data_IF_385223568872
#
_entry.id   IF_385223568872
#
_cell.length_a   1.000
_cell.length_b   1.000
_cell.length_c   1.000
_cell.angle_alpha   90.00
_cell.angle_beta   90.00
_cell.angle_gamma   90.00
#
_symmetry.space_group_name_H-M   'P 1'
#
loop_
_entity.id
_entity.type
_entity.pdbx_description
1 polymer ?
#
# COMPACT_ATOMS: atom_id res chain seq x y z
N UNK A 1 35.06 -5.04 2.43
CA UNK A 1 34.45 -5.97 1.51
C UNK A 1 33.03 -6.29 2.50
N UNK A 2 32.23 -5.70 2.45
CA UNK A 2 31.03 -6.04 2.80
C UNK A 2 29.87 -6.75 1.97
N UNK A 3 29.82 -7.80 2.35
CA UNK A 3 29.11 -9.03 1.14
C UNK A 3 27.81 -8.23 0.86
N UNK A 4 27.33 -7.88 -0.32
CA UNK A 4 25.94 -7.60 -0.55
C UNK A 4 25.08 -9.24 -1.08
N UNK A 5 24.34 -9.06 0.72
CA UNK A 5 23.27 -10.50 -0.19
C UNK A 5 22.66 -10.20 -0.98
N UNK A 6 22.62 -11.22 -1.75
CA UNK A 6 21.92 -11.29 -3.26
C UNK A 6 20.02 -11.46 -2.88
N UNK A 7 19.77 -10.49 -2.69
CA UNK A 7 18.10 -10.72 -2.81
C UNK A 7 18.03 -12.25 -3.62
N UNK A 8 17.86 -13.23 -3.25
CA UNK A 8 16.99 -14.19 -4.23
C UNK A 8 16.30 -13.88 -5.36
N UNK A 9 16.12 -14.58 -6.18
CA UNK A 9 14.94 -14.66 -7.07
C UNK A 9 13.91 -14.47 -6.95
N UNK A 10 12.91 -13.72 -6.60
CA UNK A 10 11.76 -13.95 -5.88
C UNK A 10 10.89 -15.07 -6.42
N UNK A 11 10.67 -16.10 -5.41
CA UNK A 11 9.54 -17.22 -5.90
C UNK A 11 8.42 -16.64 -7.21
N UNK A 12 8.23 -17.48 -8.29
CA UNK A 12 6.72 -17.73 -9.42
C UNK A 12 5.40 -17.38 -8.25
N UNK A 13 5.70 -18.11 -7.61
CA UNK A 13 4.33 -17.33 -6.29
C UNK A 13 4.32 -16.52 -5.59
N UNK A 14 5.16 -16.28 -5.19
CA UNK A 14 5.55 -15.12 -4.71
C UNK A 14 4.89 -13.63 -5.72
N UNK A 15 6.15 -13.61 -6.40
CA UNK A 15 5.74 -12.55 -7.60
C UNK A 15 4.54 -12.27 -7.58
N UNK A 16 3.56 -13.71 -8.52
CA UNK A 16 2.25 -13.88 -8.88
C UNK A 16 1.30 -13.32 -7.54
N UNK A 17 1.47 -13.42 -6.34
CA UNK A 17 0.65 -12.85 -5.02
C UNK A 17 0.78 -11.28 -5.23
N UNK A 18 2.25 -11.21 -5.45
CA UNK A 18 2.29 -9.42 -5.37
C UNK A 18 1.83 -8.87 -6.52
N UNK A 19 1.99 -9.79 -7.37
CA UNK A 19 0.81 -8.81 -8.81
C UNK A 19 -0.03 -8.87 -8.36
N UNK A 20 -1.26 -10.14 -7.91
CA UNK A 20 -2.73 -9.78 -7.84
C UNK A 20 -3.15 -9.14 -6.62
N UNK A 21 -1.98 -8.66 -4.94
CA UNK A 21 -2.14 -7.81 -4.09
C UNK A 21 -2.20 -6.89 -5.25
N UNK A 22 -1.68 -6.36 -5.98
CA UNK A 22 -1.27 -5.08 -6.57
C UNK A 22 -2.35 -4.89 -7.93
N UNK A 23 -2.98 -5.64 -8.24
CA UNK A 23 -4.18 -5.63 -8.88
C UNK A 23 -5.49 -5.42 -8.24
N UNK A 24 -5.56 -6.28 -6.94
CA UNK A 24 -6.68 -5.75 -5.80
C UNK A 24 -6.95 -4.77 -5.18
N UNK A 25 -5.84 -4.37 -5.20
CA UNK A 25 -5.29 -2.55 -3.98
C UNK A 25 -6.16 -2.07 -5.69
N UNK A 26 -5.37 -1.75 -6.68
CA UNK A 26 -5.82 -1.02 -7.60
C UNK A 26 -7.57 -1.28 -7.95
N UNK A 27 -8.29 -2.28 -7.76
CA UNK A 27 -9.63 -2.01 -7.55
C UNK A 27 -10.20 -1.55 -6.81
N UNK A 28 -9.62 -1.54 -5.53
CA UNK A 28 -10.40 -1.46 -4.22
C UNK A 28 -9.94 0.48 -4.29
N UNK A 29 -8.76 1.18 -4.95
CA UNK A 29 -8.66 2.42 -5.20
C UNK A 29 -9.88 2.53 -5.85
N UNK A 30 -10.18 2.56 -7.01
CA UNK A 30 -10.62 2.81 -8.07
C UNK A 30 -12.30 2.81 -7.94
N UNK A 31 -12.86 1.81 -7.19
CA UNK A 31 -13.76 1.45 -5.90
C UNK A 31 -14.34 2.72 -5.32
N UNK A 32 -13.00 3.08 -4.72
CA UNK A 32 -13.24 4.49 -3.56
C UNK A 32 -13.56 5.68 -4.38
N UNK A 33 -12.61 5.91 -5.35
CA UNK A 33 -12.87 6.81 -6.72
C UNK A 33 -14.31 7.01 -7.19
N UNK A 34 -14.84 5.65 -7.42
CA UNK A 34 -16.39 5.99 -8.35
C UNK A 34 -17.18 5.67 -7.80
N UNK A 35 -17.31 5.38 -6.00
CA UNK A 35 -18.40 5.09 -5.48
C UNK A 35 -18.90 6.71 -5.65
N UNK A 36 -18.72 7.54 -5.83
CA UNK A 36 -19.68 8.91 -5.59
C UNK A 36 -20.79 9.36 -6.75
N UNK A 37 -19.68 8.69 -8.50
CA UNK A 37 -20.67 8.76 -9.71
C UNK A 37 -21.24 7.52 -9.87
N UNK A 38 -21.16 6.27 -9.13
CA UNK A 38 -21.98 5.38 -9.54
C UNK A 38 -23.08 5.18 -8.68
N UNK A 39 -23.49 6.11 -7.11
CA UNK A 39 -24.23 6.15 -6.50
C UNK A 39 -24.15 5.41 -5.42
N UNK A 40 -22.79 4.60 -5.37
CA UNK A 40 -22.77 3.94 -3.97
C UNK A 40 -21.84 4.04 -3.27
N UNK A 41 -21.41 3.79 -1.71
CA UNK A 41 -21.08 3.91 -1.17
C UNK A 41 -20.18 2.98 -0.30
N UNK A 42 -19.17 3.39 -0.18
CA UNK A 42 -18.02 2.37 0.02
C UNK A 42 -17.76 2.42 1.73
N UNK A 43 -17.95 0.87 2.21
CA UNK A 43 -17.62 0.80 3.53
C UNK A 43 -16.78 0.77 4.26
N UNK A 44 -16.80 1.78 5.08
CA UNK A 44 -15.51 2.44 6.00
C UNK A 44 -14.94 1.15 6.60
N UNK A 45 -15.79 0.34 7.13
CA UNK A 45 -15.17 -1.02 7.54
C UNK A 45 -14.33 -2.01 6.79
N UNK A 46 -14.68 -1.92 5.45
CA UNK A 46 -14.16 -2.73 4.23
C UNK A 46 -12.51 -2.03 4.17
N UNK A 47 -12.59 -0.87 3.81
CA UNK A 47 -11.89 -0.30 3.65
C UNK A 47 -10.21 0.08 4.61
N UNK A 48 -10.89 -0.36 5.90
CA UNK A 48 -9.75 -0.65 7.12
C UNK A 48 -9.58 -2.02 7.29
N UNK A 49 -10.15 -2.81 6.77
CA UNK A 49 -9.80 -4.16 6.68
C UNK A 49 -8.69 -4.60 5.90
N UNK A 50 -8.90 -3.95 4.67
CA UNK A 50 -7.97 -4.24 3.52
C UNK A 50 -6.91 -3.27 3.38
N UNK A 51 -6.90 -2.14 4.21
CA UNK A 51 -6.19 -1.52 4.89
C UNK A 51 -4.80 -2.65 5.62
N UNK A 52 -5.40 -3.33 6.63
CA UNK A 52 -4.68 -4.08 7.60
C UNK A 52 -4.22 -5.20 6.80
N UNK A 53 -4.88 -5.70 5.63
CA UNK A 53 -4.12 -7.00 4.55
C UNK A 53 -2.55 -6.41 3.85
N UNK A 54 -3.32 -4.98 3.56
CA UNK A 54 -2.05 -4.22 3.38
C UNK A 54 -0.56 -4.37 3.97
N UNK A 55 -1.02 -3.21 5.16
CA UNK A 55 -0.05 -3.83 6.20
C UNK A 55 0.92 -4.99 6.33
N UNK A 56 0.17 -6.03 6.46
CA UNK A 56 0.79 -7.66 6.01
C UNK A 56 1.38 -7.72 5.58
N UNK A 57 0.81 -7.55 4.42
CA UNK A 57 1.22 -8.29 3.25
C UNK A 57 2.52 -7.01 2.84
N UNK A 58 2.90 -5.65 3.68
CA UNK A 58 4.17 -4.67 3.57
C UNK A 58 5.41 -5.16 4.45
N UNK A 59 4.75 -5.91 5.62
CA UNK A 59 5.64 -6.67 6.54
C UNK A 59 6.27 -7.84 5.70
N UNK A 60 5.30 -8.44 4.91
CA UNK A 60 5.88 -9.97 4.34
C UNK A 60 6.72 -9.65 3.42
N UNK A 61 7.05 -8.67 2.62
CA UNK A 61 7.82 -8.22 1.63
C UNK A 61 9.06 -7.40 2.31
N UNK A 62 9.18 -7.21 3.15
CA UNK A 62 10.23 -6.40 4.24
C UNK A 62 11.30 -7.20 4.71
N UNK A 63 10.58 -8.78 5.20
CA UNK A 63 10.84 -10.19 5.54
C UNK A 63 11.73 -10.68 4.46
N UNK A 64 10.76 -11.20 3.11
CA UNK A 64 11.42 -11.62 2.42
C UNK A 64 12.96 -10.75 2.11
N UNK A 65 12.69 -9.49 1.90
CA UNK A 65 13.64 -8.69 1.82
C UNK A 65 14.92 -9.03 2.72
N UNK A 66 14.57 -9.69 3.59
CA UNK A 66 15.80 -9.83 4.85
C UNK A 66 15.83 -8.50 5.69
N UNK A 67 14.68 -7.75 5.67
CA UNK A 67 14.56 -6.40 6.89
C UNK A 67 13.48 -6.85 7.79
N UNK A 68 13.87 -8.18 8.66
CA UNK A 68 13.03 -7.98 9.84
C UNK A 68 12.61 -7.39 10.70
N UNK A 69 13.45 -6.45 11.02
CA UNK A 69 13.45 -5.59 12.07
C UNK A 69 13.61 -3.90 11.88
N UNK A 70 12.64 -4.10 10.60
CA UNK A 70 12.49 -2.50 9.91
C UNK A 70 11.28 -2.50 10.33
N UNK A 71 11.42 -0.81 10.39
CA UNK A 71 9.90 -0.36 10.97
C UNK A 71 9.12 0.09 9.62
N UNK A 72 8.69 -0.75 9.33
CA UNK A 72 7.72 -0.79 8.32
C UNK A 72 6.63 0.17 8.18
N UNK A 73 6.28 0.15 9.61
CA UNK A 73 5.02 1.15 9.57
C UNK A 73 5.16 2.63 9.57
N UNK A 74 6.61 2.89 10.48
CA UNK A 74 6.64 4.64 10.54
C UNK A 74 7.16 4.94 8.63
N UNK A 75 8.26 3.91 8.18
CA UNK A 75 8.74 4.24 6.78
C UNK A 75 7.28 4.52 6.15
N UNK A 76 6.29 3.61 5.86
CA UNK A 76 5.25 3.69 5.06
C UNK A 76 4.48 5.36 5.53
N UNK A 77 4.26 5.54 6.56
CA UNK A 77 3.57 6.92 7.45
C UNK A 77 4.58 8.21 6.62
N UNK A 78 5.90 7.84 6.81
CA UNK A 78 6.92 8.77 6.03
C UNK A 78 6.25 9.21 4.41
N UNK A 79 6.63 8.14 3.85
CA UNK A 79 6.02 8.15 2.44
C UNK A 79 4.81 8.60 2.08
N UNK A 80 3.81 8.13 2.83
CA UNK A 80 2.52 8.84 2.81
C UNK A 80 2.52 10.65 2.64
N UNK A 81 3.23 10.93 3.61
CA UNK A 81 3.23 12.43 3.76
C UNK A 81 4.23 12.75 3.10
N UNK A 82 5.01 12.42 2.70
CA UNK A 82 5.68 12.85 1.61
C UNK A 82 4.75 12.57 0.32
N UNK A 83 4.15 12.63 -0.20
CA UNK A 83 3.54 12.22 -1.53
C UNK A 83 2.30 13.24 -1.33
N UNK A 84 1.73 13.22 0.46
CA UNK A 84 0.55 14.50 0.81
C UNK A 84 1.05 15.95 1.09
N UNK A 85 2.62 16.29 0.84
CA UNK A 85 3.09 17.14 1.24
C UNK A 85 2.82 18.23 0.36
N UNK A 86 1.99 18.40 -0.93
CA UNK A 86 1.72 19.31 -1.48
C UNK A 86 0.24 19.71 -1.72
N UNK A 87 -0.68 18.38 -1.52
CA UNK A 87 -2.53 18.18 -1.37
C UNK A 87 -2.23 17.44 -0.53
N UNK A 88 -3.43 17.38 -0.11
CA UNK A 88 -3.44 16.51 1.38
C UNK A 88 -4.76 14.88 0.22
N UNK A 89 -5.08 14.22 -0.74
CA UNK A 89 -5.66 13.58 -1.13
C UNK A 89 -5.09 12.08 -1.38
N UNK A 90 -5.81 11.59 -0.30
CA UNK A 90 -5.28 10.02 0.07
C UNK A 90 -5.72 9.19 -1.01
N UNK A 91 -6.48 9.56 -1.73
CA UNK A 91 -6.46 8.37 -2.88
C UNK A 91 -5.87 8.83 -4.01
N UNK A 92 -5.35 9.76 -4.33
CA UNK A 92 -4.26 9.72 -5.28
C UNK A 92 -3.11 9.58 -5.05
N UNK A 93 -2.73 10.14 -3.77
CA UNK A 93 -1.11 9.62 -2.80
C UNK A 93 -1.51 7.95 -2.77
N UNK A 94 -2.84 6.98 -2.87
CA UNK A 94 -2.54 5.76 -2.67
C UNK A 94 -2.08 5.27 -4.08
N UNK A 95 -2.82 5.76 -5.20
CA UNK A 95 -2.53 5.78 -6.38
C UNK A 95 -1.33 5.76 -6.90
N UNK A 96 -0.60 6.66 -6.30
CA UNK A 96 1.10 7.02 -6.65
C UNK A 96 1.64 6.09 -6.16
N UNK A 97 1.59 6.06 -4.65
CA UNK A 97 2.48 4.88 -3.78
C UNK A 97 2.16 3.40 -4.21
N UNK A 98 1.02 2.68 -4.58
CA UNK A 98 0.45 1.78 -5.12
C UNK A 98 1.54 1.53 -6.78
N UNK A 99 1.15 2.55 -7.68
CA UNK A 99 2.07 2.58 -9.06
C UNK A 99 3.97 2.41 -8.96
N UNK A 100 4.08 3.17 -8.09
CA UNK A 100 5.45 3.07 -7.54
C UNK A 100 5.95 1.34 -6.90
N UNK A 101 5.07 1.28 -5.62
CA UNK A 101 5.11 0.01 -5.23
C UNK A 101 5.27 -1.68 -7.13
N UNK A 102 4.44 -1.32 -7.69
CA UNK A 102 4.36 -2.00 -9.09
C UNK A 102 5.46 -1.77 -9.78
N UNK A 103 5.59 -0.91 -9.91
CA UNK A 103 7.36 -0.39 -10.86
C UNK A 103 8.71 -1.36 -10.10
N UNK A 104 8.73 -0.88 -8.64
CA UNK A 104 9.79 -1.83 -8.14
C UNK A 104 9.60 -2.91 -8.37
N UNK A 105 8.48 -3.90 -7.90
CA UNK A 105 8.14 -4.82 -7.76
C UNK A 105 8.78 -5.63 -6.42
N UNK A 106 8.65 -7.04 -6.25
CA UNK A 106 9.43 -7.16 -4.90
C UNK A 106 10.64 -7.18 -5.19
N UNK A 107 11.61 -6.84 -5.96
CA UNK A 107 12.98 -6.96 -6.25
C UNK A 107 13.34 -5.87 -5.61
N UNK A 108 12.53 -4.85 -5.37
CA UNK A 108 12.51 -3.17 -4.74
C UNK A 108 12.50 -3.52 -3.11
N UNK A 109 12.24 -4.69 -2.23
CA UNK A 109 12.41 -5.28 -0.90
C UNK A 109 11.59 -3.69 -0.11
N UNK A 110 12.90 -3.62 0.73
CA UNK A 110 11.48 -2.79 1.58
C UNK A 110 11.23 -1.14 1.32
N UNK A 111 11.36 -0.91 0.01
CA UNK A 111 10.99 0.34 -0.65
C UNK A 111 9.62 0.30 -1.50
N UNK A 112 9.50 -1.30 -1.64
CA UNK A 112 8.36 -1.88 -2.53
C UNK A 112 7.34 -1.95 -1.12
N UNK A 113 7.92 -2.32 -0.05
CA UNK A 113 6.73 -2.62 1.21
C UNK A 113 6.55 -1.21 1.69
N UNK A 114 7.19 -0.25 2.00
CA UNK A 114 7.58 1.22 2.42
C UNK A 114 5.68 2.20 1.52
N UNK A 115 6.01 1.65 -0.18
CA UNK A 115 4.91 2.12 -0.82
C UNK A 115 3.60 1.17 -0.68
N UNK A 116 3.96 -0.15 -0.46
CA UNK A 116 2.55 -0.66 -0.53
C UNK A 116 1.79 -0.28 1.29
N UNK A 117 2.80 -0.20 1.86
CA UNK A 117 2.04 0.30 3.31
C UNK A 117 1.65 1.83 3.74
N UNK A 118 2.55 2.56 2.73
CA UNK A 118 1.49 3.54 2.52
C UNK A 118 0.28 3.96 1.92
N UNK A 119 -0.30 3.01 0.93
CA UNK A 119 -1.40 2.76 0.35
C UNK A 119 -2.16 2.76 1.45
N UNK A 120 -2.15 1.46 2.67
CA UNK A 120 -3.11 1.53 3.95
C UNK A 120 -2.85 2.46 4.57
N UNK A 121 -1.91 3.32 4.94
CA UNK A 121 -2.09 4.82 5.26
C UNK A 121 -3.12 5.57 4.46
N UNK A 122 -2.86 5.60 3.46
CA UNK A 122 -4.15 6.45 2.55
C UNK A 122 -5.45 6.36 3.05
N UNK A 123 -5.51 4.06 2.74
CA UNK A 123 -6.72 4.27 3.05
C UNK A 123 -7.56 4.23 4.49
N UNK A 124 -6.92 4.28 4.77
CA UNK A 124 -7.10 4.67 6.52
C UNK A 124 -7.72 6.31 6.93
N UNK A 125 -7.18 6.90 6.15
CA UNK A 125 -7.56 8.48 6.12
C UNK A 125 -8.68 8.74 5.14
N UNK A 126 -8.77 7.96 3.65
CA UNK A 126 -10.12 7.78 3.71
C UNK A 126 -11.42 7.36 4.04
N UNK A 127 -11.37 6.06 5.16
CA UNK A 127 -12.02 5.76 5.63
C UNK A 127 -12.56 6.66 6.85
N UNK A 128 -11.90 7.05 7.46
CA UNK A 128 -12.03 8.55 8.38
C UNK A 128 -12.53 9.55 8.15
N UNK A 129 -12.33 9.74 6.90
CA UNK A 129 -13.15 10.99 6.14
C UNK A 129 -14.16 10.44 5.70
N UNK A 130 -14.64 9.57 5.32
CA UNK A 130 -15.87 8.84 4.87
C UNK A 130 -17.12 8.57 5.74
N UNK A 131 -16.56 8.69 7.21
CA UNK A 131 -17.21 8.47 8.44
C UNK A 131 -17.70 9.96 8.95
N UNK A 132 -16.64 10.92 9.04
CA UNK A 132 -17.27 12.40 8.75
C UNK A 132 -17.96 13.28 8.76
N UNK A 133 -18.78 12.34 7.05
CA UNK A 133 -19.28 12.96 6.17
C UNK A 133 -20.78 12.12 6.30
N UNK A 134 -21.08 11.18 6.98
CA UNK A 134 -22.22 10.28 6.90
C UNK A 134 -23.30 10.93 8.27
N UNK A 135 -22.06 11.66 9.54
CA UNK A 135 -22.79 12.10 10.83
C UNK A 135 -22.42 13.26 10.63
#
# INVERSE_FOLDING_TARGET
MTAVAHAGTPSPHNQQTFETSVALTLQMIATIEFAPTTGGTTDPDLILAFAGQLDRHAHDIALMAGQADADVAGLSANVYWQLCAVRDEPVQAAYHALKSAAFLGLGGGLTTASFLGAVAVALRRVAVRGERLVH
#
